data_IF_010176365176
#
_entry.id   IF_010176365176
#
_cell.length_a   1.000
_cell.length_b   1.000
_cell.length_c   1.000
_cell.angle_alpha   90.00
_cell.angle_beta   90.00
_cell.angle_gamma   90.00
#
_symmetry.space_group_name_H-M   'P 1'
#
loop_
_entity.id
_entity.type
_entity.pdbx_description
1 polymer ?
#
# COMPACT_ATOMS: atom_id res chain seq x y z
N UNK A 1 -22.95 -19.35 -4.16
CA UNK A 1 -21.87 -18.48 -4.12
C UNK A 1 -21.83 -17.06 -2.87
N UNK A 2 -23.21 -16.48 -2.53
CA UNK A 2 -23.05 -15.32 -1.73
C UNK A 2 -22.35 -15.79 -0.24
N UNK A 3 -22.89 -17.16 -0.15
CA UNK A 3 -22.86 -17.41 1.34
C UNK A 3 -21.40 -17.84 1.61
N UNK A 4 -20.65 -18.27 0.36
CA UNK A 4 -18.96 -18.84 0.08
C UNK A 4 -17.87 -17.53 0.50
N UNK A 5 -18.48 -16.28 0.25
CA UNK A 5 -17.25 -15.23 0.41
C UNK A 5 -17.55 -14.79 1.83
N UNK A 6 -18.32 -14.70 2.15
CA UNK A 6 -18.44 -14.51 3.92
C UNK A 6 -17.93 -15.43 4.94
N UNK A 7 -17.26 -16.80 4.54
CA UNK A 7 -16.43 -17.67 5.27
C UNK A 7 -15.28 -16.54 5.74
N UNK A 8 -14.72 -15.86 5.00
CA UNK A 8 -13.67 -14.52 5.45
C UNK A 8 -14.57 -13.70 5.80
N UNK A 9 -14.38 -13.25 7.23
CA UNK A 9 -15.33 -12.11 7.92
C UNK A 9 -14.72 -11.53 8.91
N UNK A 10 -14.61 -10.74 9.16
CA UNK A 10 -14.14 -9.76 10.38
C UNK A 10 -15.39 -9.10 11.85
N UNK A 11 -15.28 -10.30 12.02
CA UNK A 11 -16.42 -9.80 13.37
C UNK A 11 -15.33 -8.84 15.13
N UNK A 12 -16.13 -7.69 15.38
CA UNK A 12 -15.73 -6.82 16.52
C UNK A 12 -16.94 -7.52 17.60
N UNK A 13 -16.20 -7.82 18.72
CA UNK A 13 -17.53 -7.39 19.94
C UNK A 13 -17.18 -6.91 20.89
N UNK A 14 -18.32 -5.90 21.22
CA UNK A 14 -17.91 -4.71 22.06
C UNK A 14 -17.82 -3.10 21.13
N UNK A 15 -18.44 -3.90 19.81
CA UNK A 15 -18.83 -2.18 19.07
C UNK A 15 -19.27 -2.40 17.71
N UNK A 16 -21.01 -2.79 18.20
CA UNK A 16 -21.74 -3.30 16.90
C UNK A 16 -21.28 -2.43 15.83
N UNK A 17 -21.57 -0.99 16.05
CA UNK A 17 -21.29 0.11 14.88
C UNK A 17 -20.06 -0.35 13.93
N UNK A 18 -18.83 -0.42 14.99
CA UNK A 18 -17.77 -0.80 13.89
C UNK A 18 -17.69 -1.91 13.00
N UNK A 19 -18.22 -2.57 13.88
CA UNK A 19 -18.88 -4.19 12.96
C UNK A 19 -19.38 -3.99 12.26
N UNK A 20 -20.57 -3.36 11.75
CA UNK A 20 -21.49 -3.00 10.92
C UNK A 20 -20.67 -2.30 9.50
N UNK A 21 -19.83 -0.85 9.74
CA UNK A 21 -18.75 -1.03 9.00
C UNK A 21 -17.89 -1.26 8.67
N UNK A 22 -17.25 -2.02 9.24
CA UNK A 22 -16.35 -2.70 8.80
C UNK A 22 -16.55 -3.80 7.54
N UNK A 23 -18.33 -4.53 7.91
CA UNK A 23 -18.32 -5.49 7.03
C UNK A 23 -18.80 -4.74 5.74
N UNK A 24 -19.42 -3.95 6.17
CA UNK A 24 -20.24 -2.60 4.56
C UNK A 24 -18.65 -2.43 4.23
N UNK A 25 -17.40 -2.21 4.53
CA UNK A 25 -16.02 -2.52 3.48
C UNK A 25 -15.49 -3.40 2.93
N UNK A 26 -15.90 -4.40 3.84
CA UNK A 26 -15.75 -5.79 3.51
C UNK A 26 -16.84 -6.28 1.98
N UNK A 27 -18.09 -6.01 2.21
CA UNK A 27 -19.00 -5.85 0.88
C UNK A 27 -18.68 -5.35 -0.51
N UNK A 28 -18.01 -3.90 0.14
CA UNK A 28 -18.21 -3.22 -1.65
C UNK A 28 -16.27 -3.81 -2.19
N UNK A 29 -15.85 -3.50 -1.25
CA UNK A 29 -14.28 -4.32 -1.76
C UNK A 29 -14.64 -5.94 -2.43
N UNK A 30 -15.39 -6.86 -1.89
CA UNK A 30 -16.16 -8.11 -2.34
C UNK A 30 -16.78 -8.03 -3.55
N UNK A 31 -17.07 -6.88 -3.42
CA UNK A 31 -17.99 -6.24 -5.00
C UNK A 31 -17.48 -6.09 -6.19
N UNK A 32 -16.22 -5.29 -5.89
CA UNK A 32 -15.35 -4.68 -6.89
C UNK A 32 -14.92 -5.69 -8.16
N UNK A 33 -14.67 -6.51 -7.05
CA UNK A 33 -13.37 -7.70 -7.92
C UNK A 33 -13.62 -9.01 -7.44
N UNK A 34 -13.74 -9.83 -8.61
CA UNK A 34 -13.33 -11.31 -9.25
C UNK A 34 -12.36 -12.03 -9.45
N UNK A 35 -12.66 -13.21 -8.78
CA UNK A 35 -11.29 -14.37 -9.40
C UNK A 35 -11.91 -14.53 -11.01
N UNK A 36 -10.52 -14.60 -11.31
CA UNK A 36 -10.25 -15.16 -12.98
C UNK A 36 -10.79 -14.20 -13.40
N UNK A 37 -10.84 -12.69 -13.51
CA UNK A 37 -11.01 -11.82 -14.52
C UNK A 37 -10.06 -10.97 -15.15
N UNK A 38 -8.29 -11.28 -14.15
CA UNK A 38 -7.56 -10.49 -14.48
C UNK A 38 -7.56 -8.72 -14.45
N UNK A 39 -8.73 -8.47 -13.89
CA UNK A 39 -9.31 -7.22 -13.72
C UNK A 39 -8.44 -6.54 -11.93
N UNK A 40 -8.50 -5.17 -12.24
CA UNK A 40 -8.06 -4.70 -11.19
C UNK A 40 -9.22 -3.26 -10.57
N UNK A 41 -9.55 -3.11 -9.59
CA UNK A 41 -9.89 -1.94 -9.09
C UNK A 41 -10.00 -0.84 -9.06
N UNK A 42 -10.71 0.31 -9.22
CA UNK A 42 -10.57 1.91 -9.17
C UNK A 42 -10.51 2.08 -7.86
N UNK A 43 -9.91 3.38 -7.40
CA UNK A 43 -9.99 3.92 -6.28
C UNK A 43 -11.88 3.99 -5.48
N UNK A 44 -12.95 4.45 -6.64
CA UNK A 44 -14.27 4.13 -6.60
C UNK A 44 -14.76 3.18 -6.83
N UNK A 45 -14.10 2.13 -7.24
CA UNK A 45 -14.28 0.66 -7.53
C UNK A 45 -15.11 1.01 -8.78
N UNK A 46 -16.45 0.11 -8.62
CA UNK A 46 -17.40 0.26 -9.58
C UNK A 46 -18.85 1.02 -9.11
N UNK A 47 -18.51 2.06 -8.28
CA UNK A 47 -19.67 2.49 -7.60
C UNK A 47 -20.14 4.47 -8.07
N UNK A 48 -18.98 4.61 -9.02
CA UNK A 48 -19.67 5.78 -9.82
C UNK A 48 -18.45 6.02 -11.02
N UNK A 49 -18.41 7.36 -12.17
CA UNK A 49 -16.94 7.75 -12.65
C UNK A 49 -15.97 8.43 -12.16
N UNK A 50 -15.90 8.77 -10.78
CA UNK A 50 -14.51 8.99 -10.15
C UNK A 50 -13.75 8.36 -10.59
N UNK A 51 -12.53 9.08 -11.11
CA UNK A 51 -11.14 8.41 -12.01
C UNK A 51 -11.25 7.87 -13.31
N UNK A 52 -12.35 8.05 -13.84
CA UNK A 52 -12.91 7.08 -14.44
C UNK A 52 -12.98 5.63 -14.87
N UNK A 53 -12.33 5.04 -13.49
CA UNK A 53 -12.21 3.95 -13.38
C UNK A 53 -10.89 3.21 -14.05
N UNK A 54 -9.94 4.13 -13.69
CA UNK A 54 -8.74 4.19 -13.69
C UNK A 54 -8.04 3.26 -12.55
N UNK A 55 -7.02 2.81 -12.90
CA UNK A 55 -5.98 1.93 -11.64
C UNK A 55 -5.08 2.43 -11.25
N UNK A 56 -5.08 2.80 -10.00
CA UNK A 56 -3.49 3.69 -9.38
C UNK A 56 -3.43 2.40 -8.43
N UNK A 57 -1.97 3.02 -7.46
CA UNK A 57 -1.27 2.44 -6.60
C UNK A 57 -2.00 2.29 -5.03
N UNK A 58 -3.13 2.77 -5.25
CA UNK A 58 -4.66 2.41 -4.36
C UNK A 58 -4.77 0.94 -4.64
N UNK A 59 -4.97 0.39 -5.42
CA UNK A 59 -5.07 -1.12 -5.37
C UNK A 59 -4.06 -1.78 -4.78
N UNK A 60 -2.92 -1.61 -5.59
CA UNK A 60 -2.00 -2.67 -4.10
C UNK A 60 -1.43 -2.61 -3.06
N UNK A 61 -1.21 -0.96 -2.78
CA UNK A 61 -1.26 -0.81 -1.47
C UNK A 61 -2.17 -0.35 -0.30
N UNK A 62 -3.44 -0.38 -0.33
CA UNK A 62 -4.66 -0.03 -0.30
C UNK A 62 -5.38 -1.06 0.20
N UNK A 63 -5.58 -1.22 -1.21
CA UNK A 63 -7.44 -2.65 -1.41
C UNK A 63 -6.60 -3.59 -1.90
N UNK A 64 -5.68 -4.14 -2.07
CA UNK A 64 -4.96 -5.41 -2.35
C UNK A 64 -4.63 -6.54 -0.82
N UNK A 65 -3.69 -5.24 -0.02
CA UNK A 65 -3.68 -6.76 1.24
C UNK A 65 -4.71 -7.24 2.30
N UNK A 66 -5.81 -6.69 2.69
CA UNK A 66 -7.21 -6.81 2.92
C UNK A 66 -7.84 -8.29 2.32
N UNK A 67 -7.48 -8.27 0.78
CA UNK A 67 -8.18 -8.67 -0.01
C UNK A 67 -7.06 -10.55 -0.33
N UNK A 68 -5.93 -9.96 -0.52
CA UNK A 68 -5.24 -10.71 -0.31
C UNK A 68 -4.86 -12.34 0.82
N UNK A 69 -5.19 -11.33 2.40
CA UNK A 69 -5.21 -12.05 3.51
C UNK A 69 -6.79 -13.01 3.05
N UNK A 70 -7.49 -12.69 3.05
CA UNK A 70 -9.40 -12.89 2.64
C UNK A 70 -9.74 -13.81 1.66
N UNK A 71 -9.35 -13.01 0.43
CA UNK A 71 -9.42 -13.66 -0.84
C UNK A 71 -8.46 -13.79 -1.80
N UNK A 72 -7.48 -14.73 -1.32
CA UNK A 72 -5.93 -14.62 -2.29
C UNK A 72 -6.41 -14.99 -3.98
N UNK A 73 -7.41 -15.80 -4.37
CA UNK A 73 -7.98 -16.15 -5.30
C UNK A 73 -8.66 -14.74 -6.05
N UNK A 74 -9.14 -13.71 -5.48
CA UNK A 74 -9.50 -12.31 -5.85
C UNK A 74 -8.02 -11.99 -6.26
N UNK A 75 -7.40 -11.72 -5.14
CA UNK A 75 -5.98 -10.64 -5.14
C UNK A 75 -5.21 -11.08 -6.08
N UNK A 76 -5.31 -13.09 -6.77
CA UNK A 76 -4.51 -13.37 -8.07
C UNK A 76 -4.87 -12.29 -9.46
N UNK A 77 -6.70 -12.09 -9.53
CA UNK A 77 -6.54 -11.20 -10.62
C UNK A 77 -6.16 -10.02 -10.60
N UNK A 78 -6.27 -9.33 -9.36
CA UNK A 78 -5.46 -7.71 -8.93
C UNK A 78 -4.50 -7.94 -9.41
N UNK A 79 -3.09 -8.91 -9.34
CA UNK A 79 -2.04 -8.62 -9.46
C UNK A 79 -1.56 -8.99 -10.98
N UNK A 80 -2.80 -9.85 -11.11
CA UNK A 80 -2.83 -10.10 -13.26
C UNK A 80 -2.96 -9.16 -13.91
N UNK A 81 -4.05 -8.25 -13.39
CA UNK A 81 -3.83 -7.32 -14.43
C UNK A 81 -2.71 -6.63 -14.72
N UNK A 82 -1.75 -6.18 -13.80
CA UNK A 82 -0.57 -5.35 -13.64
C UNK A 82 0.27 -6.58 -14.71
N UNK A 83 0.08 -7.77 -14.39
CA UNK A 83 1.55 -8.89 -15.33
C UNK A 83 0.74 -8.70 -16.95
N UNK A 84 -0.71 -8.46 -17.46
CA UNK A 84 -1.27 -8.52 -18.36
C UNK A 84 -0.86 -6.78 -19.58
N UNK A 85 -0.24 -6.24 -18.48
CA UNK A 85 -0.08 -4.82 -18.84
C UNK A 85 1.28 -4.53 -18.65
N UNK A 86 2.40 -5.69 -18.56
CA UNK A 86 3.67 -5.29 -18.19
C UNK A 86 4.47 -4.71 -19.25
N UNK A 87 3.87 -5.36 -20.16
CA UNK A 87 4.28 -4.85 -21.87
C UNK A 87 4.51 -3.36 -22.37
N UNK A 88 2.88 -2.78 -21.62
CA UNK A 88 2.75 -0.96 -21.77
C UNK A 88 3.64 -0.26 -20.75
N UNK A 89 3.80 -1.04 -19.77
CA UNK A 89 5.20 -0.90 -18.32
C UNK A 89 6.02 -0.35 -19.11
N UNK A 90 6.73 -1.41 -19.41
CA UNK A 90 8.56 -1.50 -20.42
C UNK A 90 8.19 -0.34 -21.52
N UNK A 91 7.21 -0.30 -22.14
CA UNK A 91 7.28 0.34 -23.28
C UNK A 91 7.46 2.20 -22.52
N UNK A 92 6.93 2.62 -21.87
CA UNK A 92 6.50 3.61 -20.98
C UNK A 92 7.91 3.56 -20.08
N UNK A 93 8.91 2.69 -19.51
CA UNK A 93 10.41 2.97 -19.17
C UNK A 93 11.20 3.50 -19.85
N UNK A 94 10.70 2.84 -21.66
CA UNK A 94 11.84 3.05 -22.78
C UNK A 94 11.54 4.46 -22.95
N UNK A 95 10.40 5.27 -23.31
CA UNK A 95 10.00 6.41 -23.73
C UNK A 95 10.71 7.54 -22.85
N UNK A 96 10.58 7.16 -21.78
CA UNK A 96 11.54 7.88 -20.71
C UNK A 96 13.12 7.70 -19.95
N UNK A 97 13.46 6.74 -21.49
CA UNK A 97 14.68 6.44 -21.29
C UNK A 97 15.31 5.74 -20.58
N UNK A 98 14.29 4.67 -19.66
CA UNK A 98 14.83 3.73 -18.53
C UNK A 98 14.60 2.36 -19.05
N UNK A 99 15.67 1.64 -18.26
CA UNK A 99 15.13 0.19 -18.48
C UNK A 99 14.00 -0.60 -17.76
N UNK A 100 13.49 -1.79 -18.09
CA UNK A 100 12.48 -2.35 -17.39
C UNK A 100 11.18 -1.91 -17.96
N UNK A 101 10.80 -2.11 -16.26
CA UNK A 101 9.06 -1.71 -16.25
C UNK A 101 8.64 -0.53 -15.41
N UNK A 102 8.24 0.67 -16.29
CA UNK A 102 7.44 2.04 -15.14
C UNK A 102 6.40 1.84 -15.80
N UNK A 103 5.71 1.44 -14.65
CA UNK A 103 3.88 1.40 -14.29
C UNK A 103 3.14 3.05 -14.96
N UNK A 104 1.80 2.70 -15.15
CA UNK A 104 1.09 4.11 -15.61
C UNK A 104 0.80 4.79 -14.17
N UNK A 105 0.97 6.13 -13.85
CA UNK A 105 0.09 6.36 -12.71
C UNK A 105 -1.50 6.05 -12.90
N UNK A 106 -1.82 5.95 -13.79
CA UNK A 106 -3.54 5.94 -13.84
C UNK A 106 -3.71 4.49 -15.44
N UNK A 107 -4.14 3.86 -14.68
CA UNK A 107 -4.00 2.57 -15.64
C UNK A 107 -5.20 2.03 -15.88
N UNK A 108 -5.36 1.90 -17.62
CA UNK A 108 -7.14 1.39 -17.95
C UNK A 108 -6.60 -0.12 -18.70
N UNK A 109 -7.87 0.33 -19.68
CA UNK A 109 -7.44 -1.33 -20.38
C UNK A 109 -6.05 -1.14 -21.22
N UNK A 110 -5.87 -0.55 -22.04
CA UNK A 110 -4.37 -0.70 -22.73
C UNK A 110 -3.29 -1.06 -21.73
N UNK A 111 -3.46 -0.43 -20.47
CA UNK A 111 -2.30 -0.09 -19.42
C UNK A 111 -1.76 0.40 -20.01
N UNK A 112 -1.67 1.74 -21.03
CA UNK A 112 -0.78 2.78 -21.69
C UNK A 112 -1.04 3.85 -20.08
N UNK A 113 -0.10 5.32 -20.04
CA UNK A 113 -0.23 6.14 -19.21
C UNK A 113 -1.85 6.82 -20.01
N UNK A 114 -2.78 6.99 -18.73
CA UNK A 114 -3.86 7.35 -18.81
C UNK A 114 -4.37 8.49 -17.98
N UNK A 115 -3.18 9.12 -17.16
CA UNK A 115 -3.07 10.14 -16.76
C UNK A 115 -2.92 11.62 -17.79
N UNK A 116 -4.48 12.72 -16.86
CA UNK A 116 -4.20 13.97 -17.67
C UNK A 116 -3.17 14.42 -17.82
N UNK A 117 -2.61 15.19 -19.25
CA UNK A 117 -1.21 15.32 -19.57
C UNK A 117 -0.83 16.79 -18.63
N UNK A 118 -2.05 17.77 -17.73
CA UNK A 118 -1.34 18.64 -17.43
C UNK A 118 -1.03 18.13 -15.52
N UNK A 119 -1.09 17.03 -15.58
CA UNK A 119 -0.66 16.00 -14.18
C UNK A 119 0.84 16.11 -13.77
N UNK A 120 1.66 16.17 -13.34
CA UNK A 120 2.87 15.83 -13.03
C UNK A 120 3.20 14.30 -12.54
N UNK A 121 1.78 13.51 -11.91
CA UNK A 121 1.94 12.54 -11.33
C UNK A 121 2.15 11.45 -12.42
N UNK A 122 1.52 11.32 -13.71
CA UNK A 122 1.51 10.50 -14.93
C UNK A 122 3.37 10.64 -14.90
N UNK A 123 3.56 11.61 -14.95
CA UNK A 123 5.25 11.60 -15.40
C UNK A 123 6.01 11.53 -14.81
N UNK A 124 5.46 11.71 -13.39
CA UNK A 124 7.38 11.69 -12.07
C UNK A 124 6.49 10.95 -10.94
N UNK A 125 5.54 10.60 -10.83
CA UNK A 125 4.87 9.82 -9.71
C UNK A 125 5.18 8.14 -9.42
N UNK A 126 6.47 7.65 -9.73
CA UNK A 126 6.89 6.54 -9.87
C UNK A 126 7.17 5.39 -8.98
N UNK A 127 6.61 5.76 -7.78
CA UNK A 127 6.48 5.02 -6.51
C UNK A 127 5.32 3.66 -7.12
N UNK A 128 4.34 4.03 -8.20
CA UNK A 128 3.50 3.34 -7.94
C UNK A 128 3.87 1.59 -8.99
N UNK A 129 5.56 1.81 -9.43
CA UNK A 129 5.77 1.02 -10.23
C UNK A 129 6.75 -0.16 -8.84
N UNK A 130 7.09 0.35 -8.15
CA UNK A 130 7.95 -0.05 -6.51
C UNK A 130 6.35 -0.82 -5.85
N UNK A 131 4.90 -0.16 -5.93
CA UNK A 131 3.97 -0.72 -5.25
C UNK A 131 3.61 -2.17 -5.65
N UNK A 132 3.43 -2.03 -7.15
CA UNK A 132 3.35 -3.14 -7.64
C UNK A 132 3.79 -4.13 -7.72
N UNK A 133 5.41 -3.75 -7.70
CA UNK A 133 6.13 -4.97 -6.89
C UNK A 133 6.16 -5.62 -5.75
N UNK A 134 6.11 -5.16 -4.91
CA UNK A 134 5.45 -5.46 -3.70
C UNK A 134 4.50 -6.28 -3.40
N UNK A 135 3.11 -5.54 -3.87
CA UNK A 135 1.96 -6.58 -3.91
C UNK A 135 1.93 -8.03 -4.99
N UNK A 136 2.98 -8.20 -5.87
CA UNK A 136 3.47 -9.09 -6.41
C UNK A 136 4.07 -10.24 -5.36
N UNK A 137 5.15 -10.23 -4.52
CA UNK A 137 6.53 -10.33 -3.86
C UNK A 137 4.90 -10.68 -2.54
N UNK A 138 4.14 -10.26 -2.28
CA UNK A 138 3.52 -9.89 -0.87
C UNK A 138 2.13 -11.43 -1.57
N UNK A 139 2.01 -11.52 -2.65
CA UNK A 139 1.02 -12.89 -3.14
C UNK A 139 1.99 -13.94 -2.85
N UNK A 140 2.92 -13.92 -3.59
CA UNK A 140 3.88 -15.05 -2.96
C UNK A 140 3.75 -15.56 -2.01
N UNK A 141 4.57 -14.69 -1.29
CA UNK A 141 4.53 -15.11 0.32
C UNK A 141 3.15 -15.52 0.90
N UNK A 142 1.99 -15.09 0.51
CA UNK A 142 1.10 -15.70 1.25
C UNK A 142 0.38 -16.81 1.10
N UNK A 143 0.69 -17.57 -0.50
CA UNK A 143 -0.02 -18.44 -1.64
C UNK A 143 0.58 -19.52 -1.42
N UNK A 144 2.64 -19.12 -1.09
CA UNK A 144 3.42 -19.62 -1.62
C UNK A 144 3.36 -20.44 -3.01
N UNK A 145 3.11 -20.09 -3.90
CA UNK A 145 2.96 -20.29 -5.31
C UNK A 145 3.74 -20.05 -6.46
N UNK A 146 4.55 -20.91 -6.21
CA UNK A 146 6.23 -21.07 -6.61
C UNK A 146 5.68 -21.19 -8.11
N UNK A 147 4.88 -21.85 -8.72
CA UNK A 147 4.52 -21.84 -10.62
C UNK A 147 4.14 -20.39 -10.71
N UNK A 148 3.42 -19.90 -10.45
CA UNK A 148 2.96 -18.55 -10.16
C UNK A 148 4.13 -17.04 -10.31
N UNK A 149 5.11 -17.50 -8.89
CA UNK A 149 6.26 -16.70 -9.02
C UNK A 149 6.79 -16.74 -9.76
N UNK A 150 7.78 -17.74 -10.50
CA UNK A 150 7.87 -18.31 -11.75
C UNK A 150 7.46 -17.37 -12.90
N UNK A 151 6.28 -17.42 -13.67
CA UNK A 151 5.57 -17.24 -14.90
C UNK A 151 5.28 -15.88 -14.83
N UNK A 152 4.67 -15.34 -13.68
CA UNK A 152 4.26 -14.10 -13.54
C UNK A 152 5.19 -13.25 -12.16
N UNK A 153 5.23 -13.64 -11.40
CA UNK A 153 5.72 -12.55 -10.82
C UNK A 153 6.88 -12.31 -10.71
N UNK A 154 7.98 -13.20 -11.09
CA UNK A 154 9.17 -12.69 -11.23
C UNK A 154 9.86 -11.76 -12.90
N UNK A 155 8.97 -12.16 -13.99
CA UNK A 155 8.28 -11.30 -14.88
C UNK A 155 8.37 -9.55 -14.10
N UNK A 156 7.57 -9.40 -13.09
CA UNK A 156 6.97 -8.17 -12.48
C UNK A 156 8.41 -7.92 -11.90
N UNK A 157 8.47 -8.33 -11.30
CA UNK A 157 10.25 -8.11 -10.02
C UNK A 157 11.67 -7.46 -10.81
N UNK A 158 11.36 -8.69 -11.45
CA UNK A 158 12.50 -8.43 -12.27
C UNK A 158 12.54 -7.04 -13.23
N UNK A 159 11.46 -6.91 -13.87
CA UNK A 159 10.83 -5.96 -14.78
C UNK A 159 11.14 -4.35 -14.42
N UNK A 160 10.30 -4.62 -13.05
CA UNK A 160 10.39 -3.27 -11.91
C UNK A 160 11.85 -2.78 -11.24
N UNK A 161 12.90 -3.75 -10.74
CA UNK A 161 14.00 -3.50 -10.61
C UNK A 161 14.52 -3.35 -11.14
N UNK A 162 14.97 -3.88 -12.43
CA UNK A 162 15.62 -3.38 -13.43
C UNK A 162 15.16 -1.58 -14.08
N UNK A 163 14.13 -1.03 -13.90
CA UNK A 163 13.76 0.15 -13.77
C UNK A 163 14.21 0.93 -12.73
N UNK A 164 14.43 0.47 -11.36
CA UNK A 164 14.70 1.00 -10.21
C UNK A 164 16.50 1.77 -10.43
N UNK A 165 16.89 0.46 -11.00
CA UNK A 165 18.68 0.29 -11.43
C UNK A 165 18.50 1.10 -12.33
N UNK A 166 18.03 1.51 -13.15
CA UNK A 166 18.32 2.54 -14.11
C UNK A 166 18.01 3.94 -14.06
N UNK A 167 16.99 3.84 -12.86
CA UNK A 167 16.41 5.37 -12.23
C UNK A 167 16.94 6.12 -11.39
N UNK A 168 17.75 5.07 -10.77
CA UNK A 168 19.13 5.71 -9.88
C UNK A 168 20.25 6.55 -10.63
N UNK A 169 20.45 7.78 -9.64
CA UNK A 169 21.65 8.44 -10.31
C UNK A 169 23.22 8.39 -9.10
N UNK A 170 23.97 8.14 -9.26
CA UNK A 170 24.77 7.65 -8.44
C UNK A 170 25.98 9.25 -8.15
N UNK A 171 25.46 9.88 -7.30
CA UNK A 171 26.39 10.94 -6.46
C UNK A 171 27.78 10.71 -6.52
N UNK A 172 28.68 12.47 -6.23
CA UNK A 172 29.70 12.43 -5.98
C UNK A 172 30.44 11.65 -4.56
N UNK A 173 29.61 11.60 -3.88
CA UNK A 173 30.33 10.80 -2.60
C UNK A 173 29.92 9.15 -3.02
N UNK A 174 29.44 8.58 -3.83
CA UNK A 174 29.56 6.83 -4.44
C UNK A 174 27.77 6.51 -3.79
N UNK A 175 27.19 7.56 -2.92
CA UNK A 175 25.91 7.04 -2.98
C UNK A 175 24.88 7.35 -4.47
N UNK A 176 23.63 6.52 -3.99
CA UNK A 176 22.36 6.75 -5.01
C UNK A 176 21.32 7.59 -4.64
N UNK A 177 20.68 8.26 -5.52
CA UNK A 177 20.15 9.84 -5.79
C UNK A 177 18.48 8.99 -6.55
N UNK A 178 17.60 9.34 -6.04
CA UNK A 178 16.35 9.39 -7.02
C UNK A 178 15.88 10.69 -7.33
N UNK A 179 16.43 11.79 -7.88
CA UNK A 179 15.81 13.05 -8.55
C UNK A 179 14.22 13.04 -8.77
N UNK A 180 13.66 14.52 -8.92
CA UNK A 180 12.67 14.68 -9.80
C UNK A 180 11.71 14.19 -9.65
N UNK A 181 10.95 13.81 -8.39
CA UNK A 181 10.23 12.62 -8.42
C UNK A 181 8.84 13.60 -7.76
N UNK A 182 7.22 13.42 -8.17
CA UNK A 182 6.13 13.60 -6.93
C UNK A 182 6.05 12.22 -6.09
N UNK A 183 6.17 13.18 -4.92
CA UNK A 183 5.91 11.99 -3.31
C UNK A 183 4.64 11.60 -3.23
N UNK A 184 4.03 10.52 -2.37
CA UNK A 184 2.79 10.08 -2.45
C UNK A 184 2.16 11.42 -1.57
N UNK A 185 2.59 12.10 -1.10
CA UNK A 185 2.18 13.64 -0.73
C UNK A 185 2.36 14.07 -2.12
N UNK A 186 1.08 14.52 -2.63
CA UNK A 186 1.20 14.96 -4.57
C UNK A 186 1.23 16.88 -3.93
N UNK A 187 1.53 17.45 -3.13
CA UNK A 187 1.96 18.56 -2.78
C UNK A 187 3.52 18.62 -3.18
N UNK A 188 3.99 17.84 -2.72
CA UNK A 188 5.61 17.93 -2.91
C UNK A 188 6.08 17.23 -4.54
N UNK A 189 5.57 17.99 -5.31
CA UNK A 189 6.13 17.75 -6.95
C UNK A 189 7.96 18.38 -6.81
N UNK A 190 8.47 17.77 -8.16
CA UNK A 190 9.80 18.23 -8.25
C UNK A 190 10.68 18.14 -7.18
N UNK A 191 10.55 17.54 -6.33
CA UNK A 191 11.42 17.10 -5.65
C UNK A 191 12.18 15.96 -5.74
N UNK A 192 13.89 15.79 -4.59
CA UNK A 192 14.55 14.98 -4.88
C UNK A 192 14.62 14.05 -3.34
N UNK A 193 14.86 12.37 -3.54
CA UNK A 193 15.23 11.51 -2.46
C UNK A 193 14.32 11.51 -1.41
N UNK A 194 12.79 11.68 -1.95
CA UNK A 194 11.66 11.33 -1.62
C UNK A 194 11.61 10.15 -0.37
N UNK A 195 11.41 10.02 0.81
CA UNK A 195 11.67 9.00 1.72
C UNK A 195 10.87 7.58 0.82
N UNK A 196 9.07 8.10 0.93
CA UNK A 196 8.82 6.88 0.27
C UNK A 196 9.22 6.05 -0.71
N UNK A 197 9.58 6.76 -1.96
CA UNK A 197 10.06 6.84 -3.44
C UNK A 197 11.07 6.04 -2.92
N UNK A 198 12.46 6.33 -2.32
CA UNK A 198 13.06 5.64 -2.26
C UNK A 198 13.17 4.33 -1.17
N UNK A 199 12.55 4.12 -0.34
CA UNK A 199 12.13 3.07 0.54
C UNK A 199 11.57 1.68 -0.47
N UNK A 200 10.66 2.16 -1.38
CA UNK A 200 10.18 1.04 -2.31
C UNK A 200 10.74 0.65 -3.03
N UNK A 201 11.76 1.72 -3.59
CA UNK A 201 13.23 1.36 -4.62
C UNK A 201 14.18 0.28 -4.15
N UNK A 202 14.68 0.57 -2.58
CA UNK A 202 15.17 -0.21 -2.02
C UNK A 202 14.45 -1.74 -2.01
N UNK A 203 13.50 -1.65 -1.42
CA UNK A 203 12.26 -2.61 -1.15
C UNK A 203 12.38 -3.51 -2.71
N UNK A 204 11.88 -2.91 -3.34
CA UNK A 204 11.73 -3.58 -4.59
C UNK A 204 13.16 -4.71 -4.84
N UNK A 205 14.02 -3.51 -5.06
CA UNK A 205 15.55 -4.15 -5.54
C UNK A 205 15.49 -5.63 -4.46
N UNK A 206 15.40 -5.50 -3.57
CA UNK A 206 15.56 -6.34 -2.11
C UNK A 206 14.77 -7.76 -2.70
N UNK A 207 13.28 -7.55 -3.03
CA UNK A 207 12.30 -8.67 -3.04
C UNK A 207 12.76 -9.71 -4.82
N UNK A 208 13.20 -8.52 -5.89
CA UNK A 208 13.67 -9.33 -6.88
C UNK A 208 14.79 -10.18 -6.54
N UNK A 209 15.94 -9.64 -6.06
CA UNK A 209 16.85 -10.35 -4.93
C UNK A 209 16.86 -11.94 -4.58
N UNK A 210 15.88 -11.86 -3.77
CA UNK A 210 15.17 -12.26 -2.94
C UNK A 210 14.04 -13.08 -3.66
N UNK A 211 13.36 -13.02 -4.74
CA UNK A 211 12.20 -13.69 -5.85
C UNK A 211 13.94 -14.58 -6.60
N UNK A 212 14.64 -14.18 -6.88
CA UNK A 212 15.60 -14.72 -7.78
C UNK A 212 16.50 -16.35 -7.11
N UNK A 213 16.56 -15.78 -5.82
CA UNK A 213 17.34 -16.75 -4.95
C UNK A 213 16.25 -17.95 -5.10
N UNK A 214 14.64 -17.77 -4.26
CA UNK A 214 13.39 -18.63 -4.07
C UNK A 214 13.82 -19.54 -5.14
N UNK A 215 13.64 -18.91 -6.64
CA UNK A 215 13.49 -19.62 -8.43
C UNK A 215 15.14 -20.25 -8.45
N UNK A 216 15.99 -20.11 -7.69
CA UNK A 216 17.26 -20.83 -8.13
C UNK A 216 17.86 -19.39 -9.62
N UNK A 217 17.66 -18.61 -9.39
CA UNK A 217 18.12 -17.70 -10.53
C UNK A 217 19.14 -16.57 -9.70
N UNK A 218 20.44 -16.32 -11.21
CA UNK A 218 21.01 -15.47 -10.62
C UNK A 218 20.67 -14.09 -10.46
N UNK A 219 20.47 -13.41 -9.59
CA UNK A 219 20.22 -12.10 -10.09
C UNK A 219 21.29 -11.14 -9.86
N UNK A 220 21.39 -9.76 -10.98
CA UNK A 220 22.04 -8.65 -10.29
C UNK A 220 22.63 -8.65 -9.31
N UNK A 221 23.65 -8.46 -8.72
CA UNK A 221 24.61 -8.14 -7.75
C UNK A 221 24.10 -6.52 -7.46
N UNK A 222 24.38 -6.09 -8.47
CA UNK A 222 23.99 -4.17 -8.35
C UNK A 222 22.88 -3.95 -7.26
N UNK A 223 21.68 -4.68 -7.69
CA UNK A 223 20.76 -4.45 -7.33
C UNK A 223 20.86 -4.21 -5.72
N UNK A 224 21.28 -5.14 -4.84
CA UNK A 224 21.60 -5.06 -3.20
C UNK A 224 22.36 -3.95 -3.31
N UNK A 225 23.80 -3.86 -4.24
CA UNK A 225 24.04 -2.39 -4.12
C UNK A 225 24.28 -1.05 -3.90
N UNK A 226 23.05 -1.09 -4.86
CA UNK A 226 22.23 -0.03 -5.37
C UNK A 226 21.14 0.01 -3.79
N UNK A 227 20.20 -0.75 -3.65
CA UNK A 227 19.86 -0.78 -2.61
C UNK A 227 20.24 -0.56 -1.05
N UNK A 228 21.24 -0.79 -0.62
CA UNK A 228 22.46 -0.52 0.28
C UNK A 228 23.00 1.08 0.25
N UNK A 229 22.57 1.83 -0.78
CA UNK A 229 22.80 2.82 -0.74
C UNK A 229 22.22 4.36 -1.55
N UNK A 230 20.85 3.90 -1.41
CA UNK A 230 19.80 4.63 -1.46
C UNK A 230 19.74 5.59 -0.15
N UNK A 231 19.14 6.74 0.08
CA UNK A 231 19.33 7.23 1.18
C UNK A 231 17.77 7.40 1.82
N UNK A 232 17.68 6.87 3.44
CA UNK A 232 16.56 7.44 3.77
C UNK A 232 16.97 8.70 5.04
N UNK A 233 16.79 10.04 4.85
CA UNK A 233 17.20 11.02 5.32
C UNK A 233 16.69 11.63 6.78
N UNK A 234 17.56 12.23 7.49
CA UNK A 234 16.90 12.53 8.52
C UNK A 234 16.96 14.30 8.54
N UNK A 235 15.95 15.08 10.09
CA UNK A 235 16.04 16.26 10.08
C UNK A 235 17.02 16.43 11.22
N UNK A 236 17.07 17.51 11.72
CA UNK A 236 17.92 18.06 12.32
C UNK A 236 17.61 17.25 13.84
N UNK A 237 16.50 17.28 13.81
CA UNK A 237 15.50 16.56 15.10
C UNK A 237 15.36 15.06 15.23
N UNK A 238 15.96 14.60 14.02
CA UNK A 238 16.17 13.00 13.92
C UNK A 238 15.04 12.47 13.77
N UNK A 239 13.42 12.83 13.27
CA UNK A 239 12.45 12.44 12.64
C UNK A 239 12.66 12.23 10.85
N UNK A 240 12.34 11.16 10.36
CA UNK A 240 13.11 10.69 8.89
C UNK A 240 12.58 11.68 8.28
N UNK A 241 13.04 12.68 7.36
CA UNK A 241 12.99 13.82 6.08
C UNK A 241 12.32 13.07 5.13
N UNK A 242 11.14 13.68 4.42
CA UNK A 242 10.26 13.23 3.59
C UNK A 242 10.74 13.08 2.18
N UNK A 243 11.87 14.49 2.14
CA UNK A 243 12.42 14.53 0.96
C UNK A 243 13.69 15.96 1.38
N UNK A 244 14.80 16.00 0.15
CA UNK A 244 15.62 16.54 0.56
C UNK A 244 15.40 17.98 1.03
N UNK A 245 14.71 18.73 0.30
CA UNK A 245 13.85 20.22 0.65
C UNK A 245 12.81 20.16 1.63
N UNK A 246 12.41 19.26 2.03
CA UNK A 246 11.30 19.12 3.35
C UNK A 246 12.02 19.93 4.74
N UNK A 247 11.29 20.53 5.57
CA UNK A 247 11.18 21.36 6.60
C UNK A 247 10.48 21.36 7.24
N UNK A 248 9.22 22.02 7.26
CA UNK A 248 7.82 21.53 8.05
C UNK A 248 6.26 21.34 7.47
N UNK A 249 6.37 21.63 5.98
CA UNK A 249 5.10 21.91 6.14
C UNK A 249 4.29 21.00 6.05
N UNK A 250 2.78 21.24 5.89
CA UNK A 250 1.42 20.11 5.68
C UNK A 250 2.13 19.54 4.48
N UNK A 251 1.55 17.97 4.57
CA UNK A 251 1.16 16.98 3.80
C UNK A 251 0.20 16.71 3.44
N UNK A 252 -0.16 16.58 2.01
CA UNK A 252 -1.66 15.58 1.71
C UNK A 252 -1.99 14.45 1.95
N UNK A 253 -1.67 13.86 2.65
CA UNK A 253 -1.29 12.05 3.11
C UNK A 253 -0.51 11.88 3.03
N UNK A 254 -0.20 10.58 4.06
CA UNK A 254 0.47 9.97 4.24
C UNK A 254 1.85 9.49 3.53
N UNK A 255 2.82 9.69 3.90
CA UNK A 255 4.12 9.37 2.87
C UNK A 255 5.20 8.70 3.86
N UNK A 256 6.33 9.23 4.69
CA UNK A 256 7.11 8.68 5.74
C UNK A 256 6.71 7.89 6.44
N UNK A 257 5.40 7.52 6.65
CA UNK A 257 4.49 6.77 7.80
C UNK A 257 4.79 4.91 7.38
N UNK A 258 4.81 5.03 5.56
CA UNK A 258 4.42 4.19 5.13
C UNK A 258 5.88 3.49 4.85
N UNK A 259 7.08 3.87 5.55
CA UNK A 259 8.58 3.12 4.97
C UNK A 259 8.47 1.88 6.31
N UNK A 260 7.90 2.62 7.58
CA UNK A 260 7.11 1.63 8.60
C UNK A 260 6.21 0.74 8.69
N UNK A 261 5.75 0.76 7.98
CA UNK A 261 4.54 -0.08 7.26
C UNK A 261 3.77 0.35 5.40
N UNK A 262 3.83 -0.72 5.11
CA UNK A 262 3.97 -1.58 4.13
C UNK A 262 5.30 -2.37 4.51
N UNK A 263 6.26 -0.71 3.93
CA UNK A 263 7.30 -0.99 3.61
C UNK A 263 8.33 -2.04 4.55
N UNK A 264 8.57 -1.53 5.73
CA UNK A 264 9.22 -2.06 6.78
C UNK A 264 10.45 -1.91 6.73
N UNK A 265 10.83 -0.93 5.93
CA UNK A 265 12.29 0.09 5.67
C UNK A 265 12.87 0.60 7.45
N UNK A 266 11.58 0.93 7.88
CA UNK A 266 12.03 1.56 9.18
C UNK A 266 11.14 0.75 9.95
N UNK A 267 12.02 -0.12 11.05
CA UNK A 267 11.67 -1.35 12.28
C UNK A 267 11.74 -0.42 13.38
N UNK A 268 12.82 0.11 14.02
CA UNK A 268 12.82 0.85 14.95
C UNK A 268 11.72 1.58 16.02
N UNK A 269 10.97 0.92 16.92
CA UNK A 269 10.47 1.72 17.49
C UNK A 269 9.86 2.94 17.87
N UNK A 270 11.34 3.33 18.48
CA UNK A 270 11.59 4.47 18.99
C UNK A 270 11.50 5.27 17.67
N UNK A 271 11.94 5.07 16.77
CA UNK A 271 11.74 5.97 15.17
C UNK A 271 10.45 6.15 14.64
N UNK A 272 9.78 5.36 14.37
CA UNK A 272 7.92 4.51 14.54
C UNK A 272 7.40 5.54 15.10
N UNK A 273 7.55 5.57 16.22
CA UNK A 273 7.00 6.60 17.29
C UNK A 273 7.15 8.13 17.40
N UNK A 274 8.42 8.97 16.31
CA UNK A 274 9.09 9.99 16.83
C UNK A 274 8.12 10.26 15.40
N UNK A 275 7.94 9.94 14.03
CA UNK A 275 7.64 9.73 12.75
C UNK A 275 6.26 9.82 12.89
N UNK A 276 5.70 9.41 13.83
CA UNK A 276 3.84 9.55 13.95
C UNK A 276 3.73 10.85 14.59
N UNK A 277 4.70 10.88 15.58
CA UNK A 277 4.43 12.30 16.54
C UNK A 277 4.38 13.61 15.78
N UNK A 278 5.56 13.23 14.63
CA UNK A 278 5.51 14.52 14.28
C UNK A 278 4.66 14.83 12.93
N UNK A 279 4.64 13.58 12.01
CA UNK A 279 3.65 13.80 10.73
C UNK A 279 2.12 13.76 11.53
N UNK A 280 1.46 13.94 11.78
CA UNK A 280 0.31 13.50 12.22
C UNK A 280 -0.39 15.06 12.50
N UNK A 281 0.62 16.05 13.22
CA UNK A 281 0.94 17.36 13.02
C UNK A 281 0.69 17.72 11.69
N UNK A 282 1.02 17.11 10.84
CA UNK A 282 1.43 17.97 9.41
C UNK A 282 0.04 17.57 7.85
N UNK A 283 -0.64 16.64 8.58
CA UNK A 283 -2.00 16.80 7.87
C UNK A 283 -3.12 17.67 8.10
N UNK A 284 -3.70 18.21 7.26
CA UNK A 284 -4.44 19.08 7.33
C UNK A 284 -5.79 18.62 8.12
N UNK A 285 -6.81 19.65 8.16
CA UNK A 285 -7.90 18.85 8.62
C UNK A 285 -8.55 18.43 7.53
N UNK A 286 -9.32 19.26 6.14
CA UNK A 286 -10.08 18.89 5.05
C UNK A 286 -9.16 18.17 4.33
N UNK A 287 -9.50 17.85 3.01
CA UNK A 287 -8.93 17.69 1.77
C UNK A 287 -8.17 17.01 2.10
N UNK A 288 -7.64 15.92 2.72
CA UNK A 288 -7.27 14.58 3.32
C UNK A 288 -7.39 13.53 3.01
N UNK A 289 -7.07 12.73 1.83
CA UNK A 289 -7.94 11.49 1.54
C UNK A 289 -8.07 10.32 2.49
N UNK A 290 -8.99 9.61 2.82
CA UNK A 290 -9.69 8.55 4.55
C UNK A 290 -8.53 7.65 4.64
N UNK A 291 -7.41 7.22 3.88
CA UNK A 291 -6.32 6.38 3.77
C UNK A 291 -5.36 6.58 5.01
N UNK A 292 -4.96 7.72 4.90
CA UNK A 292 -4.11 8.21 5.66
C UNK A 292 -3.90 8.11 6.90
N UNK A 293 -5.26 8.80 7.89
CA UNK A 293 -5.44 8.38 9.26
C UNK A 293 -5.05 7.04 9.45
N UNK A 294 -5.66 5.91 8.67
CA UNK A 294 -5.83 4.52 9.12
C UNK A 294 -4.22 3.68 8.73
N UNK A 295 -3.19 4.24 8.43
CA UNK A 295 -1.90 3.96 8.77
C UNK A 295 -1.76 4.60 10.06
N UNK A 296 -1.88 6.14 10.66
CA UNK A 296 -1.56 6.07 12.08
C UNK A 296 -2.31 5.23 12.86
N UNK A 297 -3.79 5.12 12.92
CA UNK A 297 -4.30 3.86 13.44
C UNK A 297 -3.32 2.42 13.38
N UNK A 298 -3.21 2.12 12.57
CA UNK A 298 -2.37 0.63 12.17
C UNK A 298 -1.33 0.86 13.10
N UNK A 299 -0.09 1.76 12.94
CA UNK A 299 1.06 1.96 13.61
C UNK A 299 1.09 1.86 15.28
N UNK A 300 0.33 2.62 15.25
CA UNK A 300 -0.13 3.38 16.96
C UNK A 300 -0.73 1.87 17.93
N UNK A 301 -1.66 1.18 16.91
CA UNK A 301 -1.47 0.03 17.63
C UNK A 301 -0.91 -0.88 17.75
N UNK A 302 0.53 -0.95 16.67
CA UNK A 302 1.21 -1.78 16.76
C UNK A 302 2.34 -1.61 17.78
N UNK A 303 2.23 -0.13 17.85
CA UNK A 303 3.26 0.59 19.49
C UNK A 303 2.21 0.26 20.91
N UNK A 304 0.99 -0.43 20.56
CA UNK A 304 0.35 -0.63 22.21
C UNK A 304 0.03 0.44 22.63
N UNK A 305 0.22 1.89 21.92
CA UNK A 305 -0.98 3.24 22.28
C UNK A 305 -2.41 3.03 21.34
N UNK A 306 -3.35 1.64 23.08
CA UNK A 306 -4.66 1.58 22.99
C UNK A 306 -5.37 3.18 22.18
N UNK A 307 -5.23 4.43 22.95
CA UNK A 307 -5.90 5.25 22.73
C UNK A 307 -5.42 6.24 21.55
N UNK A 308 -4.30 6.47 20.89
CA UNK A 308 -4.25 7.07 19.92
C UNK A 308 -4.75 6.06 18.49
N UNK A 309 -4.54 4.64 18.90
CA UNK A 309 -4.95 3.94 17.75
C UNK A 309 -6.34 4.00 17.41
N UNK A 310 -7.04 4.15 18.51
CA UNK A 310 -8.47 4.23 18.46
C UNK A 310 -9.16 5.64 17.70
N UNK A 311 -8.26 6.70 18.04
CA UNK A 311 -8.74 7.65 17.69
C UNK A 311 -8.22 7.71 16.69
N UNK A 312 -7.45 7.42 15.80
CA UNK A 312 -7.14 7.69 14.30
C UNK A 312 -8.12 6.48 13.85
N UNK A 313 -8.45 5.66 14.13
CA UNK A 313 -9.24 4.78 13.67
C UNK A 313 -10.48 5.52 13.51
N UNK A 314 -11.33 5.91 14.21
CA UNK A 314 -12.44 6.72 13.90
C UNK A 314 -12.10 7.76 13.16
N UNK A 315 -11.35 8.88 13.16
CA UNK A 315 -10.93 9.57 12.11
C UNK A 315 -10.81 9.49 10.49
N UNK A 316 -10.54 8.39 10.47
CA UNK A 316 -9.68 7.56 9.13
C UNK A 316 -10.97 7.30 8.46
N UNK A 317 -12.38 7.56 8.93
CA UNK A 317 -13.58 7.14 7.68
C UNK A 317 -14.98 7.85 8.57
N UNK A 318 -15.32 8.05 9.92
CA UNK A 318 -15.91 8.42 10.54
C UNK A 318 -16.95 10.22 10.04
N UNK A 319 -15.74 10.74 9.46
CA UNK A 319 -15.77 12.16 9.27
C UNK A 319 -16.14 11.71 7.59
N UNK A 320 -15.94 11.01 7.21
CA UNK A 320 -16.08 10.64 5.93
C UNK A 320 -16.96 10.04 5.07
N UNK A 321 -17.93 9.40 6.43
CA UNK A 321 -19.26 8.83 6.28
C UNK A 321 -20.65 9.66 5.45
N UNK A 322 -21.48 9.19 4.84
CA UNK A 322 -22.09 9.63 4.09
C UNK A 322 -23.89 8.88 3.99
N UNK A 323 -25.00 9.85 4.92
CA UNK A 323 -25.95 9.04 5.01
C UNK A 323 -26.84 8.63 3.87
N UNK A 324 -28.05 8.09 3.77
CA UNK A 324 -28.12 7.10 4.80
C UNK A 324 -27.65 6.08 4.68
N UNK A 325 -26.62 5.52 3.92
CA UNK A 325 -26.09 4.23 4.16
C UNK A 325 -24.58 4.34 4.35
N UNK A 326 -24.14 5.13 4.51
CA UNK A 326 -22.30 5.48 5.46
C UNK A 326 -21.85 4.99 4.68
N UNK A 327 -21.88 5.29 3.78
CA UNK A 327 -20.85 5.32 2.91
C UNK A 327 -19.82 5.64 2.89
N UNK A 328 -18.64 5.49 2.60
CA UNK A 328 -17.19 6.35 2.67
C UNK A 328 -16.85 6.98 1.84
N UNK A 329 -16.33 8.50 1.63
CA UNK A 329 -15.92 9.53 0.51
C UNK A 329 -15.09 9.06 0.90
N UNK A 330 -14.21 10.42 0.20
CA UNK A 330 -12.46 10.16 -0.76
C UNK A 330 -11.85 11.31 0.93
N UNK A 331 -12.74 12.33 1.23
CA UNK A 331 -12.31 13.29 2.16
C UNK A 331 -13.62 13.75 3.07
N UNK A 332 -12.98 14.13 4.36
CA UNK A 332 -13.90 14.53 5.17
C UNK A 332 -14.87 15.59 4.70
N UNK A 333 -16.53 15.32 4.57
CA UNK A 333 -17.52 15.77 4.22
C UNK A 333 -17.77 16.05 2.74
N UNK A 334 -16.79 15.15 2.32
CA UNK A 334 -16.80 14.87 0.62
C UNK A 334 -18.42 14.02 0.38
N UNK A 335 -19.01 14.37 -0.59
CA UNK A 335 -20.01 13.61 -1.11
C UNK A 335 -19.93 12.79 -2.23
N UNK A 336 -18.70 12.14 -2.80
CA UNK A 336 -18.10 11.48 -3.96
C UNK A 336 -19.03 9.76 -3.67
N UNK A 337 -19.30 9.25 -4.64
CA UNK A 337 -19.36 7.86 -4.52
C UNK A 337 -18.35 6.96 -3.46
N UNK A 338 -18.77 5.54 -3.30
CA UNK A 338 -17.94 5.19 -2.51
C UNK A 338 -16.48 4.42 -2.85
N UNK A 339 -15.53 5.13 -1.64
CA UNK A 339 -14.19 5.50 -2.15
C UNK A 339 -13.51 3.82 -1.25
N UNK A 340 -13.41 3.21 -2.26
CA UNK A 340 -12.86 1.99 -1.92
C UNK A 340 -11.43 1.95 -1.57
N UNK A 341 -10.57 2.97 -1.76
CA UNK A 341 -9.19 3.33 -1.09
C UNK A 341 -9.23 3.51 0.87
N UNK A 342 -9.81 4.16 0.93
CA UNK A 342 -10.39 4.20 2.39
C UNK A 342 -10.04 3.23 2.97
N UNK A 343 -11.85 2.79 2.75
CA UNK A 343 -11.83 1.10 3.01
C UNK A 343 -10.83 0.26 2.96
N UNK A 344 -10.36 0.02 2.48
CA UNK A 344 -8.90 -0.85 2.00
C UNK A 344 -7.99 -0.23 3.33
N UNK A 345 -7.53 0.80 3.57
CA UNK A 345 -6.91 1.41 4.48
C UNK A 345 -7.80 1.03 6.13
N UNK A 346 -8.77 1.56 6.02
CA UNK A 346 -9.55 0.97 7.55
C UNK A 346 -9.04 -0.50 7.76
N UNK A 347 -9.65 -1.60 6.91
CA UNK A 347 -9.60 -2.30 6.41
C UNK A 347 -8.03 -3.21 7.37
N UNK A 348 -7.02 -2.61 6.85
CA UNK A 348 -5.51 -2.91 6.79
C UNK A 348 -5.50 -2.59 8.56
N UNK A 349 -6.04 -1.56 8.92
CA UNK A 349 -6.06 -0.87 10.40
C UNK A 349 -6.88 -1.65 11.37
N UNK A 350 -7.85 -2.56 10.63
CA UNK A 350 -8.19 -3.69 11.78
C UNK A 350 -7.55 -4.89 11.62
N UNK A 351 -7.20 -5.43 10.17
CA UNK A 351 -6.82 -6.77 10.18
C UNK A 351 -4.97 -6.60 10.45
N UNK A 352 -4.09 -5.45 10.25
CA UNK A 352 -2.67 -5.73 10.60
C UNK A 352 -2.29 -4.72 11.46
N UNK A 353 -3.22 -3.81 11.86
CA UNK A 353 -3.05 -3.36 13.17
C UNK A 353 -3.58 -4.07 14.17
N UNK A 354 -5.05 -3.79 14.75
CA UNK A 354 -5.80 -4.04 15.75
C UNK A 354 -5.78 -5.82 15.86
N UNK A 355 -5.69 -6.07 14.65
CA UNK A 355 -5.73 -7.91 14.38
C UNK A 355 -3.88 -8.68 14.68
N UNK A 356 -3.40 -7.81 14.34
CA UNK A 356 -2.07 -7.74 14.40
C UNK A 356 -1.45 -8.77 13.08
N UNK A 357 -2.09 -9.30 11.87
CA UNK A 357 -1.82 -9.86 10.97
C UNK A 357 -0.62 -9.26 10.38
N UNK A 358 0.51 -10.15 10.07
CA UNK A 358 1.47 -9.72 9.12
C UNK A 358 2.20 -10.33 8.22
N UNK A 359 1.99 -10.33 6.90
CA UNK A 359 2.88 -11.12 5.96
C UNK A 359 4.29 -11.20 6.08
N UNK A 360 4.41 -12.88 6.61
CA UNK A 360 6.34 -12.39 7.12
C UNK A 360 6.89 -12.88 5.82
N UNK A 361 8.12 -12.26 5.72
CA UNK A 361 9.17 -11.98 5.07
C UNK A 361 9.44 -13.46 4.37
N UNK A 362 9.54 -14.54 5.57
CA UNK A 362 10.13 -15.81 5.25
C UNK A 362 8.67 -16.17 4.53
N UNK A 363 7.39 -16.00 4.31
CA UNK A 363 6.59 -17.06 3.74
C UNK A 363 4.89 -17.37 4.70
N UNK A 364 4.13 -16.77 4.95
CA UNK A 364 2.86 -16.81 5.29
C UNK A 364 3.05 -15.62 5.76
N UNK A 365 1.90 -15.75 6.92
CA UNK A 365 0.70 -14.89 7.78
C UNK A 365 1.65 -15.44 9.57
N UNK A 366 2.11 -14.20 10.22
CA UNK A 366 2.27 -14.66 11.47
C UNK A 366 0.98 -13.37 12.20
N UNK A 367 1.33 -12.85 13.58
CA UNK A 367 0.33 -12.28 14.57
C UNK A 367 1.42 -11.90 15.29
N UNK A 368 1.61 -10.10 15.23
CA UNK A 368 2.71 -9.31 15.90
C UNK A 368 1.81 -9.01 17.56
N UNK A 369 2.67 -8.53 17.70
CA UNK A 369 1.94 -8.04 18.96
C UNK A 369 1.45 -6.36 19.02
N UNK A 370 -0.03 -6.35 19.49
CA UNK A 370 -0.67 -4.98 18.72
C UNK A 370 -1.95 -5.02 20.26
N UNK A 371 -2.50 -4.13 20.24
CA UNK A 371 -2.85 -3.56 21.34
C UNK A 371 -4.77 -3.20 20.61
N UNK A 372 -6.02 -3.93 20.82
CA UNK A 372 -7.49 -3.38 20.72
C UNK A 372 -7.74 -2.61 21.67
N UNK A 373 -8.70 -1.44 20.80
CA UNK A 373 -9.46 -0.44 21.86
C UNK A 373 -9.98 -0.92 22.85
N UNK A 374 -10.22 -0.14 23.87
CA UNK A 374 -10.67 -0.30 25.18
C UNK A 374 -12.16 -1.06 25.49
N UNK A 375 -12.90 -0.49 24.25
CA UNK A 375 -14.48 -0.28 23.82
C UNK A 375 -14.67 -2.14 23.07
N UNK A 376 -13.48 -2.46 22.41
CA UNK A 376 -13.37 -3.56 21.93
C UNK A 376 -12.93 -4.91 22.77
N UNK A 377 -13.63 -5.80 23.02
CA UNK A 377 -13.36 -6.95 23.87
C UNK A 377 -13.21 -8.32 22.88
N UNK A 378 -13.43 -8.62 21.53
CA UNK A 378 -12.72 -9.33 21.00
C UNK A 378 -12.69 -9.15 19.75
N UNK A 379 -11.56 -9.49 19.08
CA UNK A 379 -11.68 -9.14 17.33
C UNK A 379 -11.15 -10.09 16.80
N UNK A 380 -11.95 -11.22 16.05
CA UNK A 380 -12.36 -12.64 15.13
C UNK A 380 -11.61 -12.20 13.88
N UNK A 381 -10.86 -12.46 13.33
CA UNK A 381 -10.54 -12.77 11.72
C UNK A 381 -11.04 -14.19 11.26
N UNK A 382 -11.37 -14.21 10.57
CA UNK A 382 -11.58 -15.93 9.83
C UNK A 382 -11.47 -15.55 8.60
N UNK A 383 -11.03 -17.01 7.63
CA UNK A 383 -10.90 -17.33 6.81
C UNK A 383 -9.58 -17.05 5.93
N UNK A 384 -8.54 -16.99 6.68
CA UNK A 384 -7.39 -16.03 6.20
C UNK A 384 -6.47 -17.23 5.56
N UNK A 385 -5.84 -16.47 4.22
CA UNK A 385 -4.51 -17.55 3.81
C UNK A 385 -5.47 -18.62 2.85
N UNK A 386 -4.20 -19.26 2.43
CA UNK A 386 -4.59 -20.36 1.76
C UNK A 386 -5.20 -21.37 2.73
N UNK A 387 -4.80 -21.78 3.89
CA UNK A 387 -5.26 -22.27 5.07
C UNK A 387 -6.99 -22.39 5.61
N UNK A 388 -6.97 -21.07 5.28
CA UNK A 388 -8.08 -20.46 6.10
C UNK A 388 -8.05 -19.89 7.50
N UNK A 389 -7.01 -19.92 7.88
CA UNK A 389 -6.97 -19.61 9.61
C UNK A 389 -7.90 -18.65 10.16
N UNK A 390 -8.11 -19.14 11.31
CA UNK A 390 -8.85 -17.99 11.92
C UNK A 390 -8.24 -17.57 12.88
N UNK A 391 -7.71 -16.07 13.29
CA UNK A 391 -6.97 -15.22 14.09
C UNK A 391 -7.53 -14.41 15.24
N UNK A 392 -7.21 -14.60 16.63
CA UNK A 392 -8.10 -14.28 17.60
C UNK A 392 -7.73 -13.35 18.23
N UNK A 393 -8.06 -12.40 18.65
CA UNK A 393 -7.41 -10.90 19.30
C UNK A 393 -8.05 -10.85 20.62
N UNK A 394 -8.03 -10.71 22.22
CA UNK A 394 -8.69 -10.61 23.11
C UNK A 394 -8.22 -9.16 23.53
N UNK A 395 -8.76 -8.39 24.36
CA UNK A 395 -8.49 -7.54 25.14
C UNK A 395 -7.32 -7.68 26.06
#
# INVERSE_FOLDING_TARGET
>A
MRNSLWQSDIQIEGDPQAQQDVRSMLYHLYSFTRKSTSLSPSPMGLSGLGYNGHVFWDTEIWMFPPMLLLHPEIAKSMIEYRFQRLDAARKKAALYGYDGAMYPWESADSGSEETPVNALTGAFEHHITGDVAIAAWQYYLVTGDKEWLKEKGWPILKATAEFWASRVEKNNKGDYEIKNVVATDEWAENIDNNAYTNGIAIRNLQYASKCAAVLGITAPKEWNLIAAKIPISKMGNGVTREHDSYSDQSIKQADVNLLAYPLQIITDRNQIEKDLKFYETKIPHSDTPAMTQAIFSLLYSRLGDSDQAYHWFKDAYEPNLNPPFRVIAECKGGENPYFATGAGGVLQAVMMGFGGLDIDGGGGIKQVKTVLPKNWKKLTIMGVGTEKKTFIKTQ
#
